data_IF_064842536910
#
_entry.id   IF_064842536910
#
_cell.length_a   1.000
_cell.length_b   1.000
_cell.length_c   1.000
_cell.angle_alpha   90.00
_cell.angle_beta   90.00
_cell.angle_gamma   90.00
#
_symmetry.space_group_name_H-M   'P 1'
#
loop_
_entity.id
_entity.type
_entity.pdbx_description
1 polymer ?
#
# COMPACT_ATOMS: atom_id res chain seq x y z
N UNK A 1 2.87 -5.04 -1.90
CA UNK A 1 1.70 -5.66 -2.04
C UNK A 1 1.51 -6.69 -1.70
N UNK A 2 0.36 -6.84 -1.80
CA UNK A 2 -0.57 -7.84 -0.96
C UNK A 2 -0.89 -9.44 -1.27
N UNK A 3 -1.66 -10.01 -0.78
CA UNK A 3 -2.09 -11.80 -0.76
C UNK A 3 -2.74 -11.70 -2.69
N UNK A 4 -3.41 -10.45 -2.52
CA UNK A 4 -4.31 -10.41 -4.16
C UNK A 4 -3.45 -9.87 -5.39
N UNK A 5 -2.10 -9.15 -5.29
CA UNK A 5 -1.30 -8.56 -6.56
C UNK A 5 0.04 -9.00 -6.50
N UNK A 6 0.79 -8.75 -7.58
CA UNK A 6 1.86 -9.13 -7.78
C UNK A 6 2.16 -10.72 -7.86
N UNK A 7 3.01 -10.95 -7.51
CA UNK A 7 3.11 -12.64 -6.99
C UNK A 7 2.21 -13.21 -5.63
N UNK A 8 1.47 -12.78 -5.50
CA UNK A 8 0.28 -13.23 -4.07
C UNK A 8 -0.40 -14.45 -4.75
N UNK A 9 -0.90 -15.29 -3.56
CA UNK A 9 -1.01 -16.71 -4.03
C UNK A 9 -2.64 -16.11 -4.40
N UNK A 10 -3.26 -15.18 -4.25
CA UNK A 10 -4.53 -14.80 -4.77
C UNK A 10 -4.43 -13.70 -6.29
N UNK A 11 -2.87 -13.82 -6.87
CA UNK A 11 -3.20 -12.49 -7.65
C UNK A 11 -3.30 -13.59 -9.39
N UNK A 12 -3.83 -12.96 -10.21
CA UNK A 12 -4.42 -13.61 -11.61
C UNK A 12 -2.71 -14.13 -11.76
N UNK A 13 -1.34 -13.82 -11.95
CA UNK A 13 -0.40 -15.34 -11.78
C UNK A 13 0.35 -15.00 -10.70
N UNK A 14 0.06 -16.08 -9.67
CA UNK A 14 1.25 -16.54 -8.67
C UNK A 14 2.18 -17.10 -8.79
N UNK A 15 3.09 -16.34 -8.01
CA UNK A 15 4.06 -16.36 -7.82
C UNK A 15 5.11 -18.00 -7.40
N UNK A 16 4.45 -18.56 -7.06
CA UNK A 16 4.40 -19.92 -6.43
C UNK A 16 4.01 -21.02 -7.01
N UNK A 17 4.21 -21.97 -6.69
CA UNK A 17 3.54 -23.64 -6.65
C UNK A 17 2.17 -24.15 -6.02
N UNK A 18 1.41 -24.20 -6.51
CA UNK A 18 0.38 -25.13 -5.84
C UNK A 18 0.59 -27.24 -5.87
N UNK A 19 0.11 -27.35 -4.50
CA UNK A 19 -0.10 -28.75 -4.67
C UNK A 19 -1.52 -29.77 -5.33
N UNK A 20 -2.56 -28.55 -6.16
CA UNK A 20 -3.55 -28.75 -6.52
C UNK A 20 -3.17 -28.10 -8.38
N UNK A 21 -4.46 -28.12 -8.79
CA UNK A 21 -4.32 -27.49 -10.39
C UNK A 21 -5.31 -26.25 -9.93
N UNK A 22 -5.16 -24.84 -10.46
CA UNK A 22 -5.50 -23.89 -10.40
C UNK A 22 -6.49 -23.74 -11.62
N UNK A 23 -6.46 -24.49 -12.76
CA UNK A 23 -7.61 -24.95 -13.98
C UNK A 23 -8.79 -25.08 -13.06
N UNK A 24 -9.85 -24.17 -13.82
CA UNK A 24 -11.02 -23.98 -13.14
C UNK A 24 -11.33 -23.21 -11.85
N UNK A 25 -10.57 -22.56 -11.55
CA UNK A 25 -10.35 -21.48 -10.38
C UNK A 25 -11.16 -20.22 -10.77
N UNK A 26 -11.88 -19.92 -9.86
CA UNK A 26 -12.22 -18.60 -10.67
C UNK A 26 -10.88 -17.71 -10.95
N UNK A 27 -11.44 -16.79 -12.07
CA UNK A 27 -9.98 -15.95 -12.33
C UNK A 27 -9.78 -14.58 -11.52
N UNK A 28 -11.07 -14.26 -11.15
CA UNK A 28 -11.46 -12.91 -9.71
C UNK A 28 -11.55 -13.98 -9.12
N UNK A 29 -10.76 -13.62 -7.05
CA UNK A 29 -10.69 -14.17 -6.04
C UNK A 29 -11.05 -13.12 -5.12
N UNK A 30 -11.86 -13.31 -4.58
CA UNK A 30 -12.19 -12.66 -3.28
C UNK A 30 -12.06 -13.52 -2.10
N UNK A 31 -11.22 -12.65 -1.09
CA UNK A 31 -10.92 -13.44 0.45
C UNK A 31 -10.91 -12.26 1.49
N UNK A 32 -11.84 -12.17 2.32
CA UNK A 32 -12.61 -11.62 3.55
C UNK A 32 -11.90 -12.10 4.74
N UNK A 33 -10.75 -11.05 5.28
CA UNK A 33 -9.90 -11.57 6.60
C UNK A 33 -10.46 -10.63 7.64
N UNK A 34 -10.06 -11.19 8.76
CA UNK A 34 -10.09 -10.16 9.83
C UNK A 34 -9.44 -9.34 9.76
N UNK A 35 -9.19 -7.83 10.59
CA UNK A 35 -8.47 -7.10 10.91
C UNK A 35 -8.37 -6.89 12.22
N UNK A 36 -7.21 -7.38 12.62
CA UNK A 36 -7.13 -7.59 14.33
C UNK A 36 -7.01 -5.94 15.26
N UNK A 37 -6.61 -5.07 14.75
CA UNK A 37 -6.35 -3.98 15.34
C UNK A 37 -7.39 -3.28 15.47
N UNK A 38 -7.66 -2.17 16.43
CA UNK A 38 -8.77 -0.96 16.33
C UNK A 38 -8.33 -0.16 15.13
N UNK A 39 -9.74 -0.30 14.00
CA UNK A 39 -9.65 1.06 13.36
C UNK A 39 -10.29 2.20 13.74
N UNK A 40 -10.01 3.42 13.27
CA UNK A 40 -10.46 4.78 13.85
C UNK A 40 -10.08 5.44 12.40
N UNK A 41 -11.33 6.08 11.60
CA UNK A 41 -11.08 7.16 11.23
C UNK A 41 -11.86 8.44 11.06
N UNK A 42 -11.19 9.49 10.85
CA UNK A 42 -11.51 10.83 10.88
C UNK A 42 -11.63 11.88 10.14
N UNK A 43 -12.95 12.41 9.78
CA UNK A 43 -13.02 13.01 8.94
C UNK A 43 -13.47 14.69 9.71
N UNK A 44 -12.69 16.09 9.20
CA UNK A 44 -13.49 17.09 9.99
C UNK A 44 -13.26 17.08 11.13
N UNK A 45 -12.25 16.71 12.12
CA UNK A 45 -12.11 16.48 13.16
C UNK A 45 -13.35 15.09 13.72
N UNK A 46 -13.91 14.90 12.77
CA UNK A 46 -15.37 13.98 13.79
C UNK A 46 -14.99 12.52 13.27
N UNK A 47 -14.92 11.38 14.50
CA UNK A 47 -14.77 10.83 14.29
C UNK A 47 -15.81 9.48 13.58
N UNK A 48 -15.70 9.15 12.53
CA UNK A 48 -16.86 8.31 11.49
C UNK A 48 -16.73 6.80 11.71
N UNK A 49 -15.96 6.27 12.08
CA UNK A 49 -16.31 5.38 12.55
C UNK A 49 -14.72 4.46 14.06
N UNK A 50 -15.14 3.56 14.66
CA UNK A 50 -14.04 3.53 15.81
C UNK A 50 -15.00 1.89 15.65
N UNK A 51 -13.86 1.31 15.23
CA UNK A 51 -14.12 -0.47 15.85
C UNK A 51 -13.07 -1.18 15.74
N UNK A 52 -13.03 -2.62 16.35
CA UNK A 52 -12.64 -3.19 16.58
C UNK A 52 -12.58 -4.41 15.83
N UNK A 53 -13.79 -4.89 14.73
CA UNK A 53 -14.15 -5.68 13.74
C UNK A 53 -14.06 -5.40 12.41
N UNK A 54 -13.10 -4.40 12.02
CA UNK A 54 -12.67 -4.26 11.15
C UNK A 54 -12.60 -5.64 10.08
N UNK A 55 -12.66 -5.32 8.74
CA UNK A 55 -12.12 -6.74 7.70
C UNK A 55 -11.08 -6.28 6.91
N UNK A 56 -10.34 -6.77 6.14
CA UNK A 56 -9.56 -5.98 4.96
C UNK A 56 -10.38 -7.42 3.93
N UNK A 57 -10.67 -6.68 2.73
CA UNK A 57 -11.41 -7.34 1.34
C UNK A 57 -10.00 -7.44 0.65
N UNK A 58 -10.18 -8.69 -0.10
CA UNK A 58 -8.66 -8.72 -0.96
C UNK A 58 -9.68 -9.16 -2.48
N UNK A 59 -8.97 -8.68 -3.15
CA UNK A 59 -9.29 -8.86 -4.86
C UNK A 59 -8.32 -9.18 -5.54
N UNK A 60 -9.12 -9.99 -6.27
CA UNK A 60 -7.69 -10.18 -7.32
C UNK A 60 -7.27 -9.22 -8.20
N UNK A 61 -5.87 -8.64 -8.53
CA UNK A 61 -5.85 -7.54 -9.03
C UNK A 61 -5.52 -5.96 -8.02
N UNK A 62 -6.29 -6.03 -7.15
CA UNK A 62 -7.01 -5.18 -6.36
C UNK A 62 -6.09 -4.52 -4.90
N UNK A 63 -5.76 -3.64 -4.69
CA UNK A 63 -5.07 -3.18 -3.05
C UNK A 63 -6.39 -4.17 -2.15
N UNK A 64 -5.91 -3.87 -1.10
CA UNK A 64 -7.02 -4.51 -0.20
C UNK A 64 -7.62 -3.50 0.28
N UNK A 65 -9.35 -3.39 0.71
CA UNK A 65 -10.05 -2.47 0.97
C UNK A 65 -10.49 -2.71 2.51
N UNK A 66 -10.31 -2.15 3.38
CA UNK A 66 -10.91 -1.66 4.69
C UNK A 66 -12.44 -1.95 4.72
N UNK A 67 -13.23 -3.12 5.60
CA UNK A 67 -14.71 -2.60 5.42
C UNK A 67 -14.87 -3.20 7.20
N UNK A 68 -16.03 -1.88 7.32
CA UNK A 68 -15.98 -1.93 8.84
C UNK A 68 -17.59 -2.51 9.33
N UNK A 69 -18.27 -2.78 10.10
CA UNK A 69 -19.46 -3.00 10.56
C UNK A 69 -20.58 -1.51 10.21
N UNK A 70 -21.24 -1.61 9.40
CA UNK A 70 -22.18 -0.21 9.35
C UNK A 70 -22.73 0.14 10.66
N UNK A 71 -22.87 -1.22 11.68
CA UNK A 71 -23.74 -0.27 13.24
C UNK A 71 -22.22 0.21 13.65
N UNK A 72 -20.96 -0.03 13.05
CA UNK A 72 -19.92 1.24 13.69
C UNK A 72 -19.37 2.71 13.79
N UNK A 73 -19.87 2.37 12.55
CA UNK A 73 -20.33 4.02 11.95
C UNK A 73 -20.81 4.82 12.32
N UNK A 74 -21.03 6.18 12.25
CA UNK A 74 -21.48 7.59 12.84
C UNK A 74 -22.75 7.52 12.26
N UNK A 75 -23.69 6.90 12.08
CA UNK A 75 -25.09 7.36 11.16
C UNK A 75 -25.87 8.59 11.06
N UNK A 76 -25.37 9.12 12.33
CA UNK A 76 -25.90 10.61 12.21
C UNK A 76 -25.33 11.53 11.53
N UNK A 77 -24.11 11.41 10.47
CA UNK A 77 -23.41 11.68 9.75
C UNK A 77 -23.36 11.28 8.43
N UNK A 78 -24.51 10.27 8.33
CA UNK A 78 -24.64 9.68 6.91
C UNK A 78 -25.85 9.97 6.38
N UNK A 79 -26.23 10.26 4.87
CA UNK A 79 -27.30 10.51 4.62
C UNK A 79 -27.15 9.62 3.13
N UNK A 80 -28.31 8.50 2.97
CA UNK A 80 -28.62 7.63 1.96
C UNK A 80 -28.34 8.22 0.65
N UNK A 81 -28.18 8.22 -0.32
CA UNK A 81 -28.21 8.47 -1.86
C UNK A 81 -29.18 7.78 -2.72
N UNK A 82 -29.47 8.21 -3.68
CA UNK A 82 -30.10 7.59 -4.79
C UNK A 82 -29.28 6.83 -6.08
N UNK A 83 -27.74 7.06 -5.48
CA UNK A 83 -26.71 6.10 -6.44
C UNK A 83 -26.62 4.90 -5.82
N UNK A 84 -26.32 4.14 -7.14
CA UNK A 84 -26.55 2.48 -6.64
C UNK A 84 -25.31 2.03 -8.58
N UNK A 85 -24.32 0.69 -8.10
CA UNK A 85 -23.44 0.53 -8.76
C UNK A 85 -23.64 -0.94 -9.15
N UNK A 86 -23.76 -1.57 -9.49
CA UNK A 86 -23.37 -2.61 -10.10
C UNK A 86 -21.99 -3.64 -10.08
N UNK A 87 -21.27 -4.23 -9.41
CA UNK A 87 -20.09 -5.36 -9.46
C UNK A 87 -20.50 -6.61 -9.57
N UNK A 88 -20.46 -7.82 -10.95
CA UNK A 88 -20.08 -8.86 -10.68
C UNK A 88 -20.20 -9.70 -9.87
N UNK A 89 -19.38 -9.44 -9.33
CA UNK A 89 -19.07 -10.28 -8.29
C UNK A 89 -18.94 -10.04 -6.60
N UNK A 90 -20.02 -8.70 -6.21
CA UNK A 90 -20.60 -8.61 -5.02
C UNK A 90 -21.82 -8.12 -5.24
N UNK A 91 -22.46 -7.72 -6.46
CA UNK A 91 -23.71 -7.58 -6.16
C UNK A 91 -24.03 -5.71 -6.25
N UNK A 92 -25.41 -5.60 -5.89
CA UNK A 92 -25.64 -4.31 -6.01
C UNK A 92 -24.99 -2.70 -5.25
N UNK A 93 -24.13 -2.12 -5.01
CA UNK A 93 -23.78 -1.15 -3.96
C UNK A 93 -25.06 0.10 -3.94
N UNK A 94 -25.31 -0.09 -2.68
CA UNK A 94 -25.90 1.23 -1.92
C UNK A 94 -24.73 2.63 -1.90
N UNK A 95 -24.81 3.18 -1.43
CA UNK A 95 -24.24 5.05 -1.26
C UNK A 95 -24.27 5.91 -0.13
N UNK A 96 -23.64 6.40 0.22
CA UNK A 96 -23.80 7.42 1.42
C UNK A 96 -23.04 8.98 1.56
N UNK A 97 -23.78 9.72 1.42
CA UNK A 97 -23.06 11.16 1.80
C UNK A 97 -22.81 11.13 2.93
N UNK A 98 -21.50 11.55 3.43
CA UNK A 98 -20.99 11.92 4.63
C UNK A 98 -20.92 13.44 4.83
N UNK A 99 -21.70 14.04 5.95
CA UNK A 99 -21.63 15.25 6.56
C UNK A 99 -20.91 15.48 7.80
N UNK A 100 -19.96 16.05 7.61
CA UNK A 100 -19.27 16.51 8.63
C UNK A 100 -19.00 17.74 8.74
N UNK A 101 -19.85 18.42 10.06
CA UNK A 101 -19.63 19.49 9.80
C UNK A 101 -19.58 20.61 8.33
N UNK A 102 -18.92 21.27 7.93
CA UNK A 102 -19.07 22.38 6.92
C UNK A 102 -18.13 20.92 5.81
N UNK A 103 -18.30 20.06 5.89
CA UNK A 103 -17.60 19.36 4.98
C UNK A 103 -18.70 17.74 4.24
N UNK A 104 -18.80 18.29 3.28
CA UNK A 104 -19.75 17.04 2.12
C UNK A 104 -19.22 16.43 1.20
N UNK A 105 -18.98 14.69 2.09
CA UNK A 105 -18.18 14.21 0.37
C UNK A 105 -19.42 13.00 0.62
N UNK A 106 -19.72 13.12 -1.09
CA UNK A 106 -20.23 12.58 -1.70
C UNK A 106 -20.10 11.08 -1.77
N UNK A 107 -21.46 10.34 -1.86
CA UNK A 107 -21.43 8.84 -1.97
C UNK A 107 -19.85 8.11 -1.01
N UNK A 108 -19.94 8.80 -0.04
CA UNK A 108 -18.72 8.53 0.90
C UNK A 108 -17.96 7.02 1.15
N UNK A 109 -19.37 6.54 1.39
CA UNK A 109 -19.17 5.44 2.25
C UNK A 109 -20.26 4.35 1.13
N UNK A 110 -19.98 3.08 0.92
CA UNK A 110 -20.63 2.05 0.41
C UNK A 110 -20.90 0.83 0.98
N UNK A 111 -22.16 -0.17 0.90
CA UNK A 111 -21.99 -1.05 1.32
C UNK A 111 -23.03 -1.99 0.41
N UNK A 112 -22.62 -4.12 0.29
CA UNK A 112 -23.58 -4.55 -0.34
C UNK A 112 -24.63 -5.40 0.40
N UNK A 113 -25.82 -4.09 0.64
CA UNK A 113 -27.14 -4.76 1.66
C UNK A 113 -27.53 -5.80 1.37
N UNK A 114 -27.31 -6.67 0.04
CA UNK A 114 -27.89 -7.57 -0.26
C UNK A 114 -26.80 -8.59 -1.93
N UNK A 115 -25.51 -9.05 -0.64
CA UNK A 115 -24.32 -9.25 -2.02
C UNK A 115 -25.48 -10.35 -2.75
N UNK A 116 -24.19 -10.91 -3.07
CA UNK A 116 -24.61 -12.26 -4.29
C UNK A 116 -24.15 -13.53 -3.17
N UNK A 117 -24.73 -14.38 -3.98
CA UNK A 117 -24.98 -15.88 -2.66
C UNK A 117 -23.26 -16.56 -2.22
N UNK A 118 -22.33 -16.18 -3.26
CA UNK A 118 -21.26 -16.75 -3.11
C UNK A 118 -20.25 -15.70 -2.18
N UNK A 119 -20.91 -14.41 -1.43
CA UNK A 119 -20.12 -13.42 -0.77
C UNK A 119 -21.39 -12.90 0.33
N UNK A 120 -21.55 -13.62 0.93
CA UNK A 120 -23.02 -13.96 1.73
C UNK A 120 -22.48 -12.69 2.99
N UNK A 121 -21.40 -12.80 3.77
CA UNK A 121 -20.21 -12.08 4.67
C UNK A 121 -20.04 -11.06 4.31
N UNK A 122 -20.37 -10.23 3.07
CA UNK A 122 -20.27 -8.79 2.80
C UNK A 122 -21.75 -8.22 3.64
N UNK A 123 -22.44 -8.89 3.86
CA UNK A 123 -23.80 -8.11 4.66
C UNK A 123 -23.64 -7.71 5.98
N UNK A 124 -24.06 -6.34 6.57
CA UNK A 124 -23.73 -5.75 7.07
C UNK A 124 -21.96 -5.16 7.28
N UNK A 125 -21.48 -5.18 6.52
CA UNK A 125 -20.71 -4.27 6.69
C UNK A 125 -20.41 -3.29 5.69
N UNK A 126 -19.36 -2.44 5.64
CA UNK A 126 -19.86 -1.22 4.83
C UNK A 126 -17.68 -0.61 4.29
N UNK A 127 -17.73 -0.22 3.51
CA UNK A 127 -16.12 0.19 3.04
C UNK A 127 -16.38 2.19 2.68
N UNK A 128 -15.03 3.10 3.20
CA UNK A 128 -15.06 3.92 3.02
C UNK A 128 -14.13 4.45 1.66
N UNK A 129 -14.17 5.55 0.92
CA UNK A 129 -13.53 5.99 0.70
C UNK A 129 -11.84 6.26 1.27
N UNK A 130 -11.24 5.55 1.21
CA UNK A 130 -10.21 5.67 2.48
C UNK A 130 -9.09 6.99 2.21
N UNK A 131 -9.04 7.07 0.88
CA UNK A 131 -8.37 8.26 0.35
C UNK A 131 -8.65 9.35 0.53
N UNK A 132 -10.27 9.84 0.96
CA UNK A 132 -10.67 11.03 1.38
C UNK A 132 -10.72 11.00 3.01
N UNK A 133 -10.24 10.34 3.62
CA UNK A 133 -10.41 10.00 5.02
C UNK A 133 -9.17 11.14 5.92
N UNK A 134 -9.15 12.27 6.38
CA UNK A 134 -8.32 12.94 6.93
C UNK A 134 -7.35 12.35 7.82
N UNK A 135 -7.67 11.29 8.63
CA UNK A 135 -6.81 10.63 9.68
C UNK A 135 -7.33 9.49 9.74
N UNK A 136 -6.45 8.35 9.57
CA UNK A 136 -6.48 7.29 9.52
C UNK A 136 -5.43 6.40 10.59
N UNK A 137 -6.03 5.60 12.24
CA UNK A 137 -5.47 5.22 13.40
C UNK A 137 -5.57 4.08 13.19
N UNK A 138 -4.67 3.34 13.82
CA UNK A 138 -4.58 1.92 14.12
C UNK A 138 -4.07 1.87 15.43
N UNK A 139 -4.79 1.31 15.91
CA UNK A 139 -5.01 1.64 17.75
C UNK A 139 -4.72 2.89 17.60
N UNK A 140 -3.92 3.63 18.89
CA UNK A 140 -3.57 4.63 18.99
C UNK A 140 -2.42 5.60 18.18
N UNK A 141 -1.80 5.01 16.83
CA UNK A 141 -0.89 5.51 15.98
C UNK A 141 -2.07 5.65 14.61
N UNK A 142 -1.34 6.95 14.38
CA UNK A 142 -1.89 7.55 12.93
C UNK A 142 -1.22 6.67 12.50
N UNK A 143 -1.95 6.38 10.82
CA UNK A 143 -1.48 5.75 9.79
C UNK A 143 -0.82 6.86 8.72
N UNK A 144 0.31 6.14 8.32
CA UNK A 144 0.90 7.22 7.56
C UNK A 144 0.71 6.68 6.01
N UNK A 145 0.18 7.67 5.06
CA UNK A 145 -0.59 7.19 3.72
C UNK A 145 -1.55 6.64 3.62
N UNK A 146 -2.07 4.92 3.86
CA UNK A 146 -3.18 4.15 4.00
C UNK A 146 -2.54 3.11 4.79
N UNK A 147 -3.53 2.36 4.83
CA UNK A 147 -3.68 1.59 6.23
C UNK A 147 -2.69 0.40 5.78
N UNK A 148 -2.02 -0.02 6.26
CA UNK A 148 -1.38 -1.69 6.08
C UNK A 148 -1.40 -2.56 6.04
N UNK A 149 -1.47 -3.34 4.82
CA UNK A 149 -1.75 -5.05 4.80
C UNK A 149 -1.13 -5.97 6.11
N UNK A 150 -1.47 -6.61 6.86
CA UNK A 150 -1.16 -7.65 7.46
C UNK A 150 -0.11 -8.40 6.89
N UNK A 151 -0.14 -8.65 5.76
CA UNK A 151 0.22 -9.76 5.05
C UNK A 151 1.54 -9.11 4.04
N UNK A 152 1.99 -7.84 3.74
CA UNK A 152 2.78 -7.13 3.50
C UNK A 152 3.73 -6.90 4.33
N UNK A 153 5.08 -7.24 3.78
CA UNK A 153 6.38 -7.27 4.85
C UNK A 153 7.51 -6.45 3.94
N UNK A 154 8.14 -5.97 4.86
CA UNK A 154 9.21 -5.49 4.53
C UNK A 154 10.71 -6.20 5.44
N UNK A 155 11.53 -6.52 4.85
CA UNK A 155 13.08 -6.75 5.33
C UNK A 155 14.13 -6.39 4.49
N UNK A 156 15.17 -4.75 5.95
CA UNK A 156 15.93 -4.30 5.70
C UNK A 156 17.02 -5.19 6.27
N UNK A 157 17.92 -5.57 5.59
CA UNK A 157 19.08 -6.50 5.83
C UNK A 157 20.50 -5.85 5.24
N UNK A 158 21.07 -5.92 5.86
CA UNK A 158 22.77 -6.00 5.38
C UNK A 158 23.49 -6.59 4.93
N UNK A 159 24.08 -6.54 3.67
CA UNK A 159 24.28 -7.48 2.40
C UNK A 159 25.52 -7.73 1.87
N UNK A 160 26.45 -8.51 1.86
CA UNK A 160 27.81 -8.29 0.87
C UNK A 160 28.17 -8.49 -0.40
N UNK A 161 26.51 -8.11 -0.98
CA UNK A 161 26.36 -8.70 -2.35
C UNK A 161 27.28 -7.53 -2.99
N UNK A 162 27.75 -7.43 -4.61
CA UNK A 162 28.30 -6.25 -4.95
C UNK A 162 27.55 -5.85 -5.84
N UNK A 163 27.38 -4.29 -5.35
CA UNK A 163 26.10 -3.79 -6.17
C UNK A 163 26.93 -2.96 -6.79
N UNK A 164 26.36 -2.35 -8.57
CA UNK A 164 27.22 -1.30 -9.51
C UNK A 164 25.97 -0.78 -9.76
N UNK A 165 26.00 0.37 -10.14
CA UNK A 165 25.14 1.32 -10.31
C UNK A 165 25.74 1.81 -11.70
N UNK A 166 25.03 2.49 -12.64
CA UNK A 166 25.37 3.01 -13.96
C UNK A 166 23.90 4.00 -14.46
N UNK A 167 24.18 5.08 -14.99
CA UNK A 167 23.43 6.38 -15.45
C UNK A 167 23.84 6.37 -16.66
N UNK A 168 23.26 6.34 -17.80
CA UNK A 168 24.14 6.69 -19.09
C UNK A 168 25.02 5.96 -19.77
N UNK A 169 25.60 4.63 -18.70
CA UNK A 169 26.67 4.20 -18.89
C UNK A 169 27.67 4.21 -18.16
N UNK A 170 27.76 5.35 -17.42
CA UNK A 170 28.93 5.92 -16.36
C UNK A 170 28.20 5.12 -15.42
N UNK A 171 29.29 4.79 -14.50
CA UNK A 171 29.85 4.20 -13.02
C UNK A 171 29.10 5.32 -12.22
N UNK A 172 27.78 5.32 -11.36
CA UNK A 172 27.83 6.37 -10.48
C UNK A 172 27.90 6.06 -9.14
N UNK A 173 27.82 4.57 -8.77
CA UNK A 173 27.83 3.77 -7.41
C UNK A 173 28.56 2.26 -7.55
N UNK A 174 29.89 2.24 -6.90
CA UNK A 174 29.82 1.07 -6.08
C UNK A 174 29.69 0.63 -4.88
N UNK A 175 29.12 -0.61 -4.49
CA UNK A 175 29.21 -0.85 -2.75
C UNK A 175 29.50 -2.24 -2.77
N UNK A 176 30.32 -2.95 -1.33
CA UNK A 176 30.14 -4.23 -1.41
C UNK A 176 29.42 -4.26 0.19
N UNK A 177 28.82 -3.52 0.74
CA UNK A 177 27.97 -3.53 1.54
C UNK A 177 26.59 -2.95 1.84
N UNK A 178 25.79 -3.20 0.73
CA UNK A 178 24.63 -2.70 0.51
C UNK A 178 23.39 -2.88 1.78
N UNK A 179 22.83 -2.32 2.23
CA UNK A 179 21.61 -2.88 2.71
C UNK A 179 20.62 -3.40 1.34
N UNK A 180 20.26 -4.43 1.63
CA UNK A 180 19.13 -5.11 0.53
C UNK A 180 17.78 -5.29 1.00
N UNK A 181 16.31 -4.50 0.21
CA UNK A 181 15.02 -4.38 1.15
C UNK A 181 14.43 -5.45 0.28
N UNK A 182 13.56 -6.56 0.81
CA UNK A 182 13.18 -7.46 0.76
C UNK A 182 11.50 -7.22 0.97
N UNK A 183 10.75 -7.16 -0.23
CA UNK A 183 9.36 -6.66 -0.12
C UNK A 183 8.55 -7.46 -0.67
N UNK A 184 7.42 -7.58 0.13
CA UNK A 184 6.31 -8.40 -0.37
C UNK A 184 5.68 -8.21 -2.30
N UNK A 185 6.31 -9.26 -2.66
CA UNK A 185 5.31 -9.11 -4.13
C UNK A 185 6.54 -8.29 -5.19
N UNK A 186 7.32 -7.85 -4.39
CA UNK A 186 8.25 -6.59 -5.29
C UNK A 186 9.68 -7.53 -5.02
N UNK A 187 10.67 -7.05 -6.35
CA UNK A 187 11.76 -7.53 -6.63
C UNK A 187 12.69 -7.23 -5.72
N UNK A 188 13.64 -8.11 -5.09
CA UNK A 188 14.76 -7.31 -4.31
C UNK A 188 15.45 -6.09 -4.69
N UNK A 189 15.65 -4.93 -3.99
CA UNK A 189 15.88 -3.50 -4.08
C UNK A 189 17.16 -3.78 -3.32
N UNK A 190 18.38 -3.24 -4.22
CA UNK A 190 19.60 -2.82 -3.30
C UNK A 190 19.52 -0.96 -2.70
N UNK A 191 20.07 -0.87 -1.45
CA UNK A 191 20.25 0.63 -1.26
C UNK A 191 21.80 0.27 -0.82
N UNK A 192 22.39 1.70 -1.84
CA UNK A 192 23.44 1.76 -1.61
C UNK A 192 23.79 2.90 -0.27
N UNK A 193 25.26 2.75 0.20
CA UNK A 193 25.32 3.88 1.43
C UNK A 193 25.50 4.81 0.40
N UNK A 194 25.19 6.16 0.86
CA UNK A 194 25.75 7.60 0.31
C UNK A 194 27.10 7.65 -0.02
N UNK A 195 28.12 7.24 0.97
CA UNK A 195 29.32 7.54 1.07
C UNK A 195 29.99 6.63 -0.05
N UNK A 196 29.29 5.56 -1.12
CA UNK A 196 29.32 4.48 -1.79
C UNK A 196 28.87 5.09 -3.24
N UNK A 197 28.45 6.50 -3.12
CA UNK A 197 27.78 7.36 -4.18
C UNK A 197 28.74 8.00 -4.90
N UNK A 198 28.72 7.78 -6.25
CA UNK A 198 29.96 9.10 -6.56
C UNK A 198 29.72 10.66 -6.00
N UNK A 199 30.52 11.24 -5.69
CA UNK A 199 30.62 12.74 -5.56
C UNK A 199 29.98 13.45 -6.50
N UNK A 200 28.89 14.62 -6.36
CA UNK A 200 28.28 15.16 -7.37
C UNK A 200 26.99 14.43 -8.28
N UNK A 201 26.62 13.38 -8.29
CA UNK A 201 26.25 12.96 -8.78
C UNK A 201 25.12 12.89 -8.20
N UNK A 202 24.33 13.19 -6.95
CA UNK A 202 23.27 13.22 -6.91
C UNK A 202 22.79 14.47 -6.88
N UNK A 203 21.90 15.37 -7.56
CA UNK A 203 21.18 16.41 -7.50
C UNK A 203 19.62 16.46 -6.50
N UNK A 204 19.40 17.01 -5.63
CA UNK A 204 18.31 17.36 -4.50
C UNK A 204 16.84 17.38 -5.52
N UNK A 205 16.19 16.36 -5.74
CA UNK A 205 14.46 17.07 -6.31
C UNK A 205 13.62 17.51 -5.10
N UNK A 206 12.27 18.35 -5.19
CA UNK A 206 11.43 18.34 -4.55
C UNK A 206 10.28 17.52 -4.33
N UNK A 207 10.55 16.38 -5.06
CA UNK A 207 9.97 15.21 -4.94
C UNK A 207 9.84 14.68 -3.81
N UNK A 208 8.70 14.19 -3.32
CA UNK A 208 8.97 13.25 -2.06
C UNK A 208 7.58 12.23 -2.59
N UNK A 209 7.78 10.99 -1.36
CA UNK A 209 6.24 9.82 -1.71
C UNK A 209 6.01 9.53 -0.38
N UNK A 210 5.26 8.99 0.08
CA UNK A 210 4.70 7.92 1.34
C UNK A 210 4.71 6.75 1.30
N UNK A 211 5.12 5.93 1.62
CA UNK A 211 5.16 4.17 2.12
C UNK A 211 4.72 4.23 3.47
N UNK A 212 3.49 3.64 3.96
CA UNK A 212 3.12 3.18 5.18
C UNK A 212 4.00 2.24 5.83
N UNK A 213 5.13 1.35 5.32
CA UNK A 213 6.02 0.58 5.41
C UNK A 213 7.28 1.22 6.03
N UNK A 214 7.77 2.03 4.93
CA UNK A 214 9.04 2.51 5.12
C UNK A 214 9.37 3.88 5.07
N UNK A 215 8.25 5.01 5.27
CA UNK A 215 8.29 6.17 5.67
C UNK A 215 8.00 7.39 4.57
N UNK A 216 8.62 8.46 4.52
CA UNK A 216 8.62 9.32 3.94
C UNK A 216 10.05 9.37 2.66
N UNK A 217 10.01 9.18 1.44
CA UNK A 217 10.74 9.16 0.64
C UNK A 217 11.27 10.59 0.05
N UNK A 218 12.39 10.76 0.01
CA UNK A 218 13.20 12.41 -0.63
C UNK A 218 13.74 11.68 -2.09
N UNK A 219 12.97 12.36 -2.91
CA UNK A 219 14.06 12.26 -4.25
C UNK A 219 15.60 12.55 -4.82
N UNK A 220 16.05 11.91 -5.82
CA UNK A 220 17.36 13.03 -5.73
C UNK A 220 17.39 12.38 -8.17
N UNK A 221 17.94 13.67 -8.19
CA UNK A 221 18.25 13.39 -9.84
C UNK A 221 19.68 12.79 -9.90
N UNK A 222 19.96 11.77 -10.52
CA UNK A 222 21.10 11.16 -10.68
C UNK A 222 22.13 11.58 -12.29
N UNK A 223 23.20 12.07 -12.31
CA UNK A 223 23.64 12.46 -13.43
C UNK A 223 22.79 13.10 -14.43
N UNK A 224 22.30 13.99 -14.43
CA UNK A 224 21.16 14.86 -14.66
C UNK A 224 19.77 14.17 -15.47
N UNK A 225 19.20 12.96 -14.89
CA UNK A 225 17.86 12.05 -14.60
C UNK A 225 17.34 12.33 -13.60
N UNK A 226 16.19 12.70 -13.62
CA UNK A 226 15.52 13.31 -12.47
C UNK A 226 14.56 12.38 -12.18
N UNK A 227 14.91 12.18 -10.30
CA UNK A 227 13.70 11.47 -9.77
C UNK A 227 14.17 10.20 -9.60
N UNK A 228 15.58 10.17 -10.20
CA UNK A 228 15.70 8.75 -10.45
C UNK A 228 17.07 7.91 -9.57
N UNK A 229 16.80 8.53 -8.59
CA UNK A 229 17.35 8.04 -6.82
C UNK A 229 16.39 8.21 -6.01
N UNK A 230 16.24 7.71 -4.65
CA UNK A 230 15.34 7.89 -3.47
C UNK A 230 15.64 7.25 -2.56
N UNK A 231 16.28 7.77 -1.17
CA UNK A 231 16.25 8.17 0.23
C UNK A 231 15.34 7.80 1.04
N UNK A 232 15.29 7.33 2.04
CA UNK A 232 14.32 7.33 3.28
C UNK A 232 15.68 7.76 4.32
N UNK A 233 15.16 9.28 5.07
CA UNK A 233 16.21 10.05 5.99
C UNK A 233 16.06 9.57 7.82
N UNK A 234 14.45 9.39 7.81
CA UNK A 234 14.03 9.03 8.65
C UNK A 234 12.76 8.06 8.97
N UNK A 235 13.45 6.73 8.12
CA UNK A 235 12.53 5.46 7.96
C UNK A 235 11.78 5.01 8.90
N UNK A 236 10.61 4.19 8.99
CA UNK A 236 10.28 3.92 9.65
C UNK A 236 11.12 2.32 10.30
N UNK A 237 10.42 1.59 11.58
CA UNK A 237 11.42 0.43 11.87
C UNK A 237 11.89 -0.45 10.99
N UNK A 238 10.95 -0.43 10.30
CA UNK A 238 11.09 -1.78 9.44
C UNK A 238 12.39 -1.93 8.01
N UNK A 239 12.53 -0.22 7.62
CA UNK A 239 13.38 0.48 6.85
C UNK A 239 14.65 0.89 7.52
N UNK A 240 15.01 0.91 8.81
CA UNK A 240 15.65 1.24 9.85
C UNK A 240 16.94 1.50 9.60
N UNK A 241 17.33 0.17 8.53
CA UNK A 241 18.57 -0.30 8.58
C UNK A 241 19.01 0.70 7.64
N UNK A 242 17.91 1.40 6.51
CA UNK A 242 18.47 1.76 4.76
C UNK A 242 18.94 3.15 5.22
N UNK A 243 18.40 3.64 6.45
CA UNK A 243 18.62 4.74 6.82
C UNK A 243 19.97 5.98 5.93
N UNK A 244 19.58 6.38 5.28
CA UNK A 244 20.57 7.51 4.70
C UNK A 244 21.52 6.73 3.70
N UNK A 245 21.07 5.28 2.92
CA UNK A 245 20.81 4.81 2.06
C UNK A 245 20.30 4.95 0.65
N UNK A 246 20.55 5.11 -0.73
CA UNK A 246 20.62 5.77 -2.19
C UNK A 246 20.03 4.25 -2.49
N UNK A 247 18.59 3.97 -3.21
CA UNK A 247 18.13 3.40 -4.12
C UNK A 247 18.16 3.83 -5.92
N UNK A 248 18.09 3.26 -6.78
CA UNK A 248 18.26 3.64 -7.59
C UNK A 248 16.92 3.40 -9.14
N UNK A 249 16.46 3.76 -9.60
CA UNK A 249 15.45 3.12 -10.85
C UNK A 249 15.27 4.61 -11.51
N UNK A 250 15.05 4.33 -13.07
CA UNK A 250 14.94 5.27 -13.80
C UNK A 250 15.52 4.34 -15.06
N UNK A 251 14.64 5.18 -16.37
CA UNK A 251 15.16 5.30 -17.67
C UNK A 251 16.62 5.03 -17.50
N UNK A 252 17.51 4.49 -18.54
CA UNK A 252 18.94 4.80 -18.41
C UNK A 252 20.02 4.24 -17.47
N UNK A 253 18.81 3.79 -16.24
CA UNK A 253 19.39 3.21 -14.71
C UNK A 253 19.73 2.12 -15.04
N UNK A 254 20.85 1.56 -14.85
CA UNK A 254 20.74 0.05 -14.57
C UNK A 254 21.28 -0.24 -13.12
N UNK A 255 21.27 -1.21 -12.46
CA UNK A 255 21.25 -1.86 -11.04
C UNK A 255 21.92 -3.12 -10.69
N UNK A 256 23.24 -3.51 -11.34
CA UNK A 256 23.61 -4.89 -10.93
C UNK A 256 23.62 -5.55 -9.72
N UNK A 257 23.26 -6.55 -9.57
CA UNK A 257 23.58 -6.90 -8.43
C UNK A 257 23.80 -9.01 -8.21
N UNK A 258 25.57 -9.10 -7.50
CA UNK A 258 26.01 -9.87 -7.80
C UNK A 258 26.32 -10.81 -6.26
#
# INVERSE_FOLDING_TARGET
>A
MTLSMGTGPLAGSPGGQFNFNLDGAPAHRIFFADHPARLRAVVAGRTIVDTTRAKLLYETGIPPVPYVPIEDLDASLLERTERSTHCPFKGDASYWTLRAGDRVEEDFVWAYESPLEQVPWLEGYAALYWDRVDEIYVEDERALGHLRDPYHRVDALESSRQVRVTAGGEVVAESGRPVMVFETGLPPRAYVPRADVRPGVLGASAKRSICPYKGEASYWSVAGIEDAAWSYETPLPEALRAAGHVSFEGEGIVVEVN
#
